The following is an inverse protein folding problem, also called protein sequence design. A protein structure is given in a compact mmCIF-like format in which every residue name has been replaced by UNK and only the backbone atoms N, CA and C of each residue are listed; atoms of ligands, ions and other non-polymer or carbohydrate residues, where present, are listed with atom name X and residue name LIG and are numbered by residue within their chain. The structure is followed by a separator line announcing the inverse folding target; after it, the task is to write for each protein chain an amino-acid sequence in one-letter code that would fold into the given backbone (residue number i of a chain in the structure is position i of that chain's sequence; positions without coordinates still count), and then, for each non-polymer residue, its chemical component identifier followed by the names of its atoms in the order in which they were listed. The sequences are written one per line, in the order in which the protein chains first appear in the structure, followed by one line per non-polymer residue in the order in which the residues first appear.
data_IF_355960601568
#
_entry.id   IF_355960601568
#
_cell.length_a   1.000
_cell.length_b   1.000
_cell.length_c   1.000
_cell.angle_alpha   90.00
_cell.angle_beta   90.00
_cell.angle_gamma   90.00
#
_symmetry.space_group_name_H-M   'P 1'
#
loop_
_entity.id
_entity.type
_entity.pdbx_description
1 polymer ?
#
# COMPACT_ATOMS: atom_id res chain seq x y z
N UNK A 1 23.32 2.75 8.89
CA UNK A 1 23.03 4.62 8.36
C UNK A 1 23.04 5.39 9.40
N UNK A 2 23.09 6.79 8.63
CA UNK A 2 23.22 7.64 10.05
C UNK A 2 21.72 7.97 9.90
N UNK A 3 21.30 8.69 11.22
CA UNK A 3 19.67 9.67 11.20
C UNK A 3 19.65 10.16 10.20
N UNK A 4 18.35 10.36 9.69
CA UNK A 4 17.88 11.21 8.75
C UNK A 4 16.62 11.78 9.40
N UNK A 5 16.47 13.08 8.88
CA UNK A 5 15.83 14.13 9.60
C UNK A 5 14.58 14.01 7.89
N UNK A 6 13.49 13.57 8.21
CA UNK A 6 12.62 14.24 7.10
C UNK A 6 11.70 14.45 7.64
N UNK A 7 10.47 15.39 6.63
CA UNK A 7 9.52 16.42 6.86
C UNK A 7 8.85 16.07 5.99
N UNK A 8 7.56 16.12 6.68
CA UNK A 8 5.95 15.82 6.11
C UNK A 8 5.66 17.21 5.40
N UNK A 9 6.34 17.08 3.80
CA UNK A 9 5.41 18.31 3.58
C UNK A 9 4.42 18.67 2.83
N UNK A 10 3.63 17.23 2.63
CA UNK A 10 2.43 17.21 2.10
C UNK A 10 1.19 17.74 2.67
N UNK A 11 1.46 17.23 4.01
CA UNK A 11 0.27 17.78 5.28
C UNK A 11 0.46 18.44 6.49
N UNK A 12 1.56 18.05 7.26
CA UNK A 12 2.00 18.77 8.48
C UNK A 12 2.22 19.73 8.71
N UNK A 13 4.26 19.49 7.87
CA UNK A 13 5.32 20.06 8.45
C UNK A 13 5.97 19.76 9.31
N UNK A 14 5.67 18.00 10.12
CA UNK A 14 6.04 17.94 11.12
C UNK A 14 7.41 17.42 10.67
N UNK A 15 8.56 17.30 11.41
CA UNK A 15 9.41 16.33 11.66
C UNK A 15 10.02 15.08 12.27
N UNK A 16 10.24 14.01 11.82
CA UNK A 16 11.11 12.77 11.55
C UNK A 16 11.79 12.20 12.08
N UNK A 17 12.20 11.57 12.71
CA UNK A 17 13.61 10.78 12.08
C UNK A 17 13.61 9.29 12.11
N UNK A 18 14.67 9.23 10.80
CA UNK A 18 14.38 7.85 10.86
C UNK A 18 15.29 7.12 10.82
N UNK A 19 15.37 6.23 12.02
CA UNK A 19 16.82 5.40 12.55
C UNK A 19 16.88 4.33 12.30
N UNK A 20 18.14 3.31 11.82
CA UNK A 20 18.02 2.17 11.84
C UNK A 20 17.54 0.78 13.12
N UNK A 21 16.60 0.36 12.49
CA UNK A 21 16.46 -0.43 13.89
C UNK A 21 17.33 -1.53 14.39
N UNK A 22 17.36 -1.86 15.90
CA UNK A 22 19.03 -2.56 16.22
C UNK A 22 18.38 -4.19 15.59
N UNK A 23 17.72 -4.86 15.70
CA UNK A 23 17.17 -6.36 15.12
C UNK A 23 17.20 -6.18 14.02
N UNK A 24 16.37 -5.21 13.11
CA UNK A 24 15.71 -5.69 11.65
C UNK A 24 16.27 -4.43 10.73
N UNK A 25 16.87 -5.50 9.21
CA UNK A 25 16.84 -4.25 8.41
C UNK A 25 16.47 -3.30 7.73
N UNK A 26 15.58 -2.53 8.66
CA UNK A 26 14.63 -1.37 8.58
C UNK A 26 14.92 -0.46 9.10
N UNK A 27 14.03 0.62 8.36
CA UNK A 27 13.80 2.28 9.08
C UNK A 27 13.01 2.31 10.06
N UNK A 28 12.78 2.98 10.91
CA UNK A 28 11.71 3.15 12.11
C UNK A 28 12.03 4.67 12.55
N UNK A 29 10.51 5.07 12.06
CA UNK A 29 10.08 6.67 12.43
C UNK A 29 10.25 7.05 13.82
N UNK A 30 10.85 8.18 14.28
CA UNK A 30 10.59 8.61 15.71
C UNK A 30 10.70 10.01 15.81
N UNK A 31 9.60 10.54 16.22
CA UNK A 31 9.16 9.76 17.05
C UNK A 31 7.66 8.72 16.07
N UNK A 32 6.68 7.89 17.14
CA UNK A 32 5.33 7.14 16.08
C UNK A 32 4.69 7.96 16.32
N UNK A 33 3.33 8.40 15.65
CA UNK A 33 2.59 9.18 16.24
C UNK A 33 0.78 8.13 16.38
N UNK A 34 0.47 8.99 17.02
CA UNK A 34 -0.42 8.14 18.04
C UNK A 34 -1.95 8.22 16.81
N UNK A 35 -1.84 9.18 16.16
CA UNK A 35 -2.86 9.31 15.06
C UNK A 35 -2.80 9.25 14.19
N UNK A 36 -2.53 8.29 13.19
CA UNK A 36 -1.84 8.56 11.87
C UNK A 36 -3.14 9.26 10.82
N UNK A 37 -4.59 8.93 11.11
CA UNK A 37 -4.98 9.75 10.28
C UNK A 37 -5.05 11.16 9.54
N UNK A 38 -4.55 11.79 10.34
CA UNK A 38 -4.11 13.06 10.71
C UNK A 38 -3.41 13.46 8.75
N UNK A 39 -2.26 12.37 8.90
CA UNK A 39 -1.45 12.29 7.89
C UNK A 39 -1.55 11.89 6.73
N UNK A 40 -3.01 11.17 6.94
CA UNK A 40 -3.39 10.19 5.41
C UNK A 40 -5.01 11.24 4.69
N UNK A 41 -5.36 11.53 5.55
CA UNK A 41 -6.90 12.28 5.58
C UNK A 41 -6.54 13.80 4.86
N UNK A 42 -5.62 14.08 3.77
CA UNK A 42 -5.69 15.65 3.12
C UNK A 42 -6.29 15.33 2.00
N UNK A 43 -6.82 16.54 1.40
CA UNK A 43 -7.70 16.27 0.24
C UNK A 43 -6.41 16.25 -1.00
N UNK A 44 -5.31 16.46 -0.46
CA UNK A 44 -4.12 16.74 -1.50
C UNK A 44 -3.40 15.27 -1.46
N UNK A 45 -3.56 14.25 -0.84
CA UNK A 45 -3.23 12.48 -0.87
C UNK A 45 -3.50 12.12 -2.26
N UNK A 46 -2.17 12.50 -2.78
CA UNK A 46 -2.61 11.74 -4.43
C UNK A 46 -3.64 10.39 -4.77
N UNK A 47 -3.30 9.25 -4.14
CA UNK A 47 -3.48 8.49 -3.59
C UNK A 47 -4.83 8.02 -3.52
N UNK A 48 -5.70 9.02 -3.01
CA UNK A 48 -6.98 8.62 -2.41
C UNK A 48 -8.01 9.48 -3.61
N UNK A 49 -7.12 10.37 -4.81
CA UNK A 49 -7.59 10.98 -5.89
C UNK A 49 -8.37 10.03 -6.82
N UNK A 50 -9.39 10.02 -7.15
CA UNK A 50 -10.16 9.26 -8.10
C UNK A 50 -10.51 10.07 -9.23
N UNK A 51 -10.58 11.46 -9.36
CA UNK A 51 -11.15 12.40 -10.29
C UNK A 51 -10.57 13.40 -10.96
N UNK A 52 -9.83 13.97 -12.00
CA UNK A 52 -9.61 15.08 -12.67
C UNK A 52 -9.56 15.65 -13.76
N UNK A 53 -10.06 16.35 -14.25
CA UNK A 53 -9.68 17.40 -15.90
C UNK A 53 -8.61 17.25 -16.50
N UNK A 54 -7.85 17.52 -15.55
CA UNK A 54 -6.71 18.24 -15.90
C UNK A 54 -5.14 16.63 -16.79
N UNK A 55 -4.32 17.08 -17.59
CA UNK A 55 -3.68 16.65 -18.53
C UNK A 55 -3.01 15.89 -17.30
N UNK A 56 -2.47 16.59 -16.40
CA UNK A 56 -1.93 15.45 -14.96
C UNK A 56 -2.30 14.44 -14.54
N UNK A 57 -3.89 14.25 -14.53
CA UNK A 57 -4.62 13.54 -14.08
C UNK A 57 -5.03 12.62 -14.80
N UNK A 58 -4.73 12.28 -16.33
CA UNK A 58 -4.46 11.67 -17.32
C UNK A 58 -3.31 10.75 -17.68
N UNK A 59 -2.16 11.62 -17.44
CA UNK A 59 -1.19 10.70 -17.36
C UNK A 59 -0.98 10.21 -16.00
N UNK A 60 -1.02 10.56 -15.26
CA UNK A 60 -1.39 9.74 -13.46
C UNK A 60 -1.72 8.77 -14.07
N UNK A 61 -3.55 8.63 -14.27
CA UNK A 61 -3.97 7.44 -14.32
C UNK A 61 -3.66 6.28 -15.52
N UNK A 62 -2.97 6.81 -16.25
CA UNK A 62 -2.01 6.04 -17.27
C UNK A 62 -1.31 5.37 -16.71
N UNK A 63 -0.24 6.10 -15.77
CA UNK A 63 0.77 5.23 -15.33
C UNK A 63 0.18 4.40 -14.06
N UNK A 64 -0.72 4.75 -13.49
CA UNK A 64 -1.65 3.69 -12.20
C UNK A 64 -2.10 2.63 -13.33
N UNK A 65 -2.85 2.74 -14.56
CA UNK A 65 -3.03 1.36 -15.13
C UNK A 65 -1.80 0.92 -15.39
N UNK A 66 -1.07 1.39 -15.96
CA UNK A 66 0.39 1.11 -16.50
C UNK A 66 0.70 -0.19 -15.16
N UNK A 67 1.32 0.85 -13.72
CA UNK A 67 1.05 -0.42 -12.67
C UNK A 67 0.45 -1.67 -12.36
N UNK A 68 -1.18 -1.29 -12.87
CA UNK A 68 -1.48 -2.10 -11.78
C UNK A 68 -1.38 -3.84 -13.13
N UNK A 69 -1.16 -3.16 -14.44
CA UNK A 69 -0.78 -4.57 -15.49
C UNK A 69 0.28 -4.78 -15.18
N UNK A 70 1.64 -4.45 -14.33
CA UNK A 70 2.70 -4.93 -13.59
C UNK A 70 2.26 -5.74 -12.65
N UNK A 71 1.85 -5.29 -11.94
CA UNK A 71 0.79 -6.13 -10.74
C UNK A 71 0.33 -7.53 -10.69
N UNK A 72 -0.62 -7.53 -11.73
CA UNK A 72 -0.92 -8.09 -12.27
C UNK A 72 -0.78 -9.46 -12.80
N UNK A 73 0.74 -8.85 -13.95
CA UNK A 73 1.35 -9.81 -14.57
C UNK A 73 2.40 -10.59 -13.12
N UNK A 74 2.59 -9.93 -12.36
CA UNK A 74 3.84 -10.83 -11.41
C UNK A 74 3.08 -11.77 -10.38
N UNK A 75 1.92 -11.34 -10.09
CA UNK A 75 0.79 -11.89 -9.65
C UNK A 75 0.45 -13.29 -10.57
N UNK A 76 -0.12 -13.17 -11.76
CA UNK A 76 -0.36 -14.47 -12.77
C UNK A 76 0.97 -15.01 -13.21
N UNK A 77 2.00 -14.86 -12.77
CA UNK A 77 3.54 -15.29 -12.66
C UNK A 77 3.65 -16.32 -11.65
N UNK A 78 2.96 -15.95 -10.81
CA UNK A 78 3.71 -16.47 -9.27
C UNK A 78 2.27 -17.72 -8.94
N UNK A 79 1.11 -16.95 -9.43
CA UNK A 79 -0.15 -18.18 -9.35
C UNK A 79 -1.04 -18.04 -10.38
N UNK A 80 -1.08 -19.26 -10.97
CA UNK A 80 -1.63 -18.91 -12.46
C UNK A 80 -2.96 -19.62 -12.35
N UNK A 81 -3.76 -20.02 -11.50
CA UNK A 81 -5.40 -20.53 -11.04
C UNK A 81 -5.66 -19.22 -10.94
N UNK A 82 -7.01 -18.76 -11.27
CA UNK A 82 -7.79 -17.38 -10.61
C UNK A 82 -8.61 -17.71 -9.45
N UNK A 83 -8.78 -17.35 -8.82
CA UNK A 83 -9.50 -17.46 -7.38
C UNK A 83 -10.04 -16.17 -6.88
N UNK A 84 -10.45 -16.14 -5.37
CA UNK A 84 -10.45 -14.57 -4.39
C UNK A 84 -8.79 -14.42 -4.15
N UNK A 85 -9.23 -12.78 -4.18
CA UNK A 85 -7.99 -12.05 -4.28
C UNK A 85 -8.44 -10.81 -3.24
N UNK A 86 -7.89 -10.82 -2.15
CA UNK A 86 -7.67 -9.45 -1.51
C UNK A 86 -6.98 -8.20 -1.58
N UNK A 87 -7.43 -7.45 -1.68
CA UNK A 87 -6.37 -6.21 -1.50
C UNK A 87 -6.48 -5.61 -0.63
N UNK A 88 -5.41 -5.72 0.56
CA UNK A 88 -5.27 -5.41 1.99
C UNK A 88 -4.61 -3.86 1.60
N UNK A 89 -5.61 -2.81 2.30
CA UNK A 89 -5.36 -0.93 2.07
C UNK A 89 -5.66 -0.56 0.75
N UNK A 90 -6.73 -0.95 0.81
CA UNK A 90 -7.25 -1.53 -1.07
C UNK A 90 -6.86 0.25 -2.01
N UNK A 91 -7.30 1.55 -0.75
CA UNK A 91 -7.39 2.49 -0.71
C UNK A 91 -8.64 3.10 -1.98
N UNK A 92 -8.56 3.60 -2.88
CA UNK A 92 -9.73 3.96 -3.86
C UNK A 92 -10.35 2.92 -4.59
N UNK A 93 -9.68 1.56 -4.19
CA UNK A 93 -9.94 -0.19 -4.89
C UNK A 93 -9.87 -0.13 -6.40
N UNK A 94 -8.73 0.68 -6.79
CA UNK A 94 -8.47 0.70 -8.47
C UNK A 94 -7.86 -0.44 -9.09
N UNK A 95 -7.39 -1.15 -8.04
CA UNK A 95 -6.57 -2.14 -8.21
C UNK A 95 -7.54 -3.26 -8.05
N UNK A 96 -8.36 -3.39 -7.34
CA UNK A 96 -9.65 -4.09 -6.99
C UNK A 96 -10.63 -4.75 -8.23
N UNK A 97 -11.04 -3.14 -8.86
CA UNK A 97 -12.03 -3.17 -10.44
C UNK A 97 -10.74 -3.74 -11.49
N UNK A 98 -9.23 -3.14 -11.50
CA UNK A 98 -8.52 -3.98 -12.38
C UNK A 98 -8.23 -5.29 -12.44
N UNK A 99 -8.21 -5.76 -11.26
CA UNK A 99 -8.56 -7.20 -11.19
C UNK A 99 -8.79 -7.84 -11.16
N UNK A 100 -10.49 -8.01 -11.44
CA UNK A 100 -11.70 -8.21 -11.63
C UNK A 100 -11.88 -8.28 -13.30
N UNK A 101 -11.45 -7.33 -14.08
CA UNK A 101 -11.45 -7.41 -15.40
C UNK A 101 -10.28 -8.05 -15.90
N UNK A 102 -9.41 -8.56 -15.36
CA UNK A 102 -8.15 -9.86 -15.41
C UNK A 102 -8.93 -11.29 -15.06
N UNK A 103 -10.24 -11.34 -14.90
CA UNK A 103 -10.71 -12.71 -13.94
C UNK A 103 -10.62 -12.89 -12.89
N UNK A 104 -9.73 -12.15 -11.68
CA UNK A 104 -9.79 -12.39 -10.24
C UNK A 104 -11.57 -12.13 -9.69
N UNK A 105 -11.76 -13.05 -8.79
CA UNK A 105 -13.00 -12.78 -8.09
C UNK A 105 -12.26 -11.72 -6.33
N UNK A 106 -12.07 -10.50 -6.90
CA UNK A 106 -11.27 -9.52 -5.70
C UNK A 106 -12.07 -8.62 -5.44
N UNK A 107 -11.71 -8.20 -3.85
CA UNK A 107 -12.50 -7.70 -3.00
C UNK A 107 -11.07 -6.76 -2.17
N UNK A 108 -11.30 -5.56 -1.70
CA UNK A 108 -10.65 -5.06 -0.91
C UNK A 108 -11.00 -4.68 0.49
N UNK A 109 -9.62 -4.30 0.77
CA UNK A 109 -10.05 -4.26 2.58
C UNK A 109 -9.28 -2.54 2.97
N UNK A 110 -10.09 -1.62 3.13
CA UNK A 110 -9.92 -0.28 3.25
C UNK A 110 -10.57 0.19 5.00
N UNK A 111 -9.81 0.80 5.62
CA UNK A 111 -10.79 0.90 7.13
C UNK A 111 -11.19 2.43 7.01
N UNK A 112 -10.44 3.61 5.69
CA UNK A 112 -10.52 4.93 5.71
C UNK A 112 -11.56 5.02 4.47
N UNK A 113 -12.81 4.64 4.76
CA UNK A 113 -14.09 4.83 4.23
C UNK A 113 -13.87 6.07 3.44
N UNK A 114 -13.65 6.71 3.53
CA UNK A 114 -13.26 8.42 2.73
C UNK A 114 -12.38 8.38 1.35
N UNK A 115 -11.46 6.88 1.49
CA UNK A 115 -10.71 6.69 0.36
C UNK A 115 -11.44 6.01 -0.61
N UNK A 116 -12.86 5.30 -0.73
CA UNK A 116 -13.35 4.26 -1.54
C UNK A 116 -13.42 5.29 -2.56
N UNK A 117 -13.55 5.01 -3.95
CA UNK A 117 -13.79 5.58 -5.08
C UNK A 117 -13.74 5.13 -6.35
N UNK A 118 -13.74 3.97 -6.58
CA UNK A 118 -13.85 3.02 -7.63
C UNK A 118 -15.02 1.69 -7.26
N UNK A 119 -15.51 1.28 -8.18
CA UNK A 119 -16.70 0.20 -8.15
C UNK A 119 -15.88 -0.60 -7.31
N UNK A 120 -15.06 -1.08 -6.65
CA UNK A 120 -14.71 -2.28 -5.81
C UNK A 120 -15.53 -3.01 -4.77
N UNK A 121 -15.52 -3.66 -4.52
CA UNK A 121 -16.43 -4.56 -3.40
C UNK A 121 -15.58 -4.40 -1.81
N UNK A 122 -15.79 -3.22 -1.19
CA UNK A 122 -15.23 -3.39 -0.30
C UNK A 122 -15.59 -4.09 1.07
N UNK A 123 -14.59 -5.14 1.65
CA UNK A 123 -14.89 -5.45 3.14
C UNK A 123 -15.19 -4.85 4.30
N UNK A 124 -15.91 -4.74 5.23
CA UNK A 124 -15.27 -4.09 6.22
C UNK A 124 -14.26 -4.73 6.96
N UNK A 125 -14.35 -6.18 6.72
CA UNK A 125 -13.41 -7.20 7.95
C UNK A 125 -12.63 -8.15 6.76
N UNK A 126 -12.07 -8.93 7.24
CA UNK A 126 -10.88 -9.40 5.96
C UNK A 126 -10.54 -10.74 6.53
N UNK A 127 -10.25 -11.32 7.68
CA UNK A 127 -10.05 -12.21 8.30
C UNK A 127 -10.56 -13.58 8.55
N UNK A 128 -11.04 -14.33 6.80
CA UNK A 128 -11.75 -15.14 7.10
C UNK A 128 -10.13 -16.45 6.90
N UNK A 129 -10.84 -17.19 7.32
CA UNK A 129 -9.29 -18.45 7.21
C UNK A 129 -9.46 -19.32 5.91
N UNK A 130 -8.12 -19.43 5.45
CA UNK A 130 -8.40 -19.94 4.15
C UNK A 130 -9.26 -19.87 3.10
N UNK A 131 -9.43 -18.93 2.74
CA UNK A 131 -10.94 -18.10 1.92
C UNK A 131 -9.87 -16.97 1.11
N UNK A 132 -8.56 -17.09 1.01
CA UNK A 132 -7.92 -16.11 -0.25
C UNK A 132 -6.99 -16.53 -0.74
N UNK A 133 -6.74 -17.23 -2.28
CA UNK A 133 -5.85 -17.48 -3.38
C UNK A 133 -4.79 -16.55 -2.76
N UNK A 134 -5.00 -15.36 -3.34
CA UNK A 134 -3.80 -14.14 -3.11
C UNK A 134 -4.61 -13.47 -2.48
N UNK A 135 -3.56 -12.53 -1.30
CA UNK A 135 -3.89 -11.57 -0.94
C UNK A 135 -2.72 -10.52 -1.03
N UNK A 136 -2.74 -9.13 -1.51
CA UNK A 136 -1.60 -7.82 -1.61
C UNK A 136 -1.73 -6.90 -0.80
N UNK A 137 -1.05 -6.56 -0.67
CA UNK A 137 -0.53 -5.45 0.28
C UNK A 137 0.27 -4.65 -0.73
N UNK A 138 -0.17 -3.49 -1.08
CA UNK A 138 0.91 -2.47 -1.75
C UNK A 138 0.84 -0.99 -1.07
N UNK A 139 2.13 -0.87 -0.56
CA UNK A 139 2.77 0.03 0.43
C UNK A 139 1.85 0.59 1.35
N UNK A 140 1.69 -0.10 1.96
CA UNK A 140 0.64 -0.15 3.22
C UNK A 140 1.21 -1.08 5.02
N UNK A 141 1.94 -1.80 4.71
CA UNK A 141 2.33 -2.54 5.59
C UNK A 141 3.11 -1.81 6.45
N UNK A 142 4.52 -0.97 5.68
CA UNK A 142 5.04 0.04 6.16
C UNK A 142 4.44 1.04 7.42
N UNK A 143 2.90 1.68 7.03
CA UNK A 143 2.25 2.09 7.69
C UNK A 143 1.67 1.36 8.52
N UNK A 144 1.64 -0.07 9.05
CA UNK A 144 0.76 -0.51 10.21
C UNK A 144 1.41 -0.27 11.67
N UNK A 145 1.19 -0.21 12.43
CA UNK A 145 1.67 0.05 14.32
C UNK A 145 2.00 -1.29 14.70
N UNK A 146 1.21 -2.76 13.58
CA UNK A 146 1.95 -4.16 13.90
C UNK A 146 1.92 -5.00 12.96
N UNK A 147 2.83 -4.84 12.08
CA UNK A 147 2.97 -5.46 10.97
C UNK A 147 2.72 -7.25 10.95
N UNK A 148 3.74 -7.46 12.19
CA UNK A 148 3.34 -9.02 12.62
C UNK A 148 1.99 -9.70 12.66
N UNK A 149 1.19 -9.18 13.49
CA UNK A 149 -0.29 -9.17 13.53
C UNK A 149 -0.63 -9.21 12.39
N UNK A 150 -0.53 -8.57 11.31
CA UNK A 150 -1.25 -8.35 9.60
C UNK A 150 -0.29 -9.73 8.79
N UNK A 151 0.99 -9.80 9.26
CA UNK A 151 1.23 -11.05 8.64
C UNK A 151 1.04 -12.54 8.73
N UNK A 152 0.39 -12.63 10.59
CA UNK A 152 0.00 -13.98 11.08
C UNK A 152 -1.87 -14.08 10.61
N UNK A 153 -1.99 -12.67 10.27
CA UNK A 153 -3.63 -13.13 10.08
C UNK A 153 -3.48 -13.28 8.41
N UNK A 154 -2.52 -12.50 7.64
CA UNK A 154 -2.24 -12.93 6.47
C UNK A 154 -2.57 -14.46 6.10
N UNK A 155 -1.58 -15.05 6.47
CA UNK A 155 -1.44 -16.36 6.46
C UNK A 155 -2.35 -17.28 7.27
N UNK A 156 -3.03 -16.90 8.08
CA UNK A 156 -4.01 -17.62 8.61
C UNK A 156 -5.58 -17.96 7.80
N UNK A 157 -5.43 -16.67 6.49
CA UNK A 157 -6.55 -16.08 5.81
C UNK A 157 -6.53 -16.65 4.29
N UNK A 158 -4.84 -17.38 4.35
CA UNK A 158 -4.57 -17.55 2.70
C UNK A 158 -5.20 -18.96 2.46
N UNK A 159 -5.74 -19.31 1.62
CA UNK A 159 -5.55 -20.77 1.23
C UNK A 159 -4.49 -21.63 1.21
N UNK A 160 -4.74 -23.28 1.24
CA UNK A 160 -3.31 -24.06 1.61
C UNK A 160 -1.95 -23.87 0.51
N UNK A 161 -2.27 -23.08 -0.58
CA UNK A 161 -1.45 -23.25 -1.87
C UNK A 161 -1.34 -21.25 -2.00
N UNK A 162 -2.08 -20.93 -1.21
CA UNK A 162 -2.50 -19.08 -1.39
C UNK A 162 -1.15 -18.18 -1.04
N UNK A 163 -1.16 -17.60 -1.68
CA UNK A 163 0.09 -16.39 -2.25
C UNK A 163 0.01 -14.87 -1.64
N UNK A 164 1.28 -14.63 -0.44
CA UNK A 164 1.13 -13.12 -0.28
C UNK A 164 2.06 -11.92 -0.97
N UNK A 165 1.35 -10.76 -1.45
CA UNK A 165 2.30 -10.20 -2.63
C UNK A 165 2.30 -9.02 -1.53
N UNK A 166 3.43 -8.28 -1.23
CA UNK A 166 3.74 -7.21 -0.48
C UNK A 166 5.02 -6.57 -1.37
N UNK A 167 4.47 -4.81 -1.24
CA UNK A 167 5.63 -4.06 -2.00
C UNK A 167 5.17 -3.02 -1.12
N UNK A 168 6.98 -2.92 -0.32
CA UNK A 168 7.41 -1.80 0.19
C UNK A 168 8.61 -1.25 -0.40
N UNK A 169 8.78 0.23 0.29
CA UNK A 169 10.11 1.16 0.07
C UNK A 169 11.34 0.78 0.03
N UNK A 170 12.13 0.88 -0.82
CA UNK A 170 13.74 -0.05 -0.24
C UNK A 170 14.30 0.94 -0.05
N UNK A 171 14.74 1.65 1.07
CA UNK A 171 15.65 2.70 1.41
C UNK A 171 17.35 2.51 1.08
N UNK A 172 17.37 1.26 0.56
CA UNK A 172 18.60 1.37 -0.06
C UNK A 172 18.72 1.19 -1.75
N UNK A 173 17.25 1.63 -2.86
CA UNK A 173 17.64 1.84 -3.64
C UNK A 173 18.03 3.30 -4.17
N UNK A 174 18.60 2.95 -5.34
CA UNK A 174 19.03 4.20 -6.39
C UNK A 174 18.35 5.77 -5.99
N UNK A 175 16.85 5.81 -6.01
CA UNK A 175 16.39 6.82 -6.19
C UNK A 175 16.51 7.23 -4.65
N UNK A 176 16.21 6.26 -3.25
CA UNK A 176 16.50 6.97 -1.71
C UNK A 176 18.13 7.59 -1.35
N UNK A 177 18.70 6.99 -2.48
CA UNK A 177 20.43 7.35 -2.38
C UNK A 177 20.14 8.85 -3.05
N UNK A 178 19.44 9.20 -4.04
CA UNK A 178 20.09 10.41 -5.03
C UNK A 178 18.75 11.51 -4.22
N UNK A 179 17.88 10.89 -3.78
CA UNK A 179 16.98 12.39 -3.22
C UNK A 179 17.44 12.05 -1.92
N UNK A 180 17.50 11.37 -1.08
CA UNK A 180 17.84 11.18 0.30
C UNK A 180 16.44 11.81 1.66
N UNK A 181 16.80 13.05 2.07
CA UNK A 181 15.51 13.33 2.96
C UNK A 181 14.32 13.53 2.05
N UNK A 182 14.52 14.12 0.45
CA UNK A 182 13.47 14.39 0.40
C UNK A 182 12.74 13.17 -0.74
N UNK A 183 13.32 11.71 -0.48
CA UNK A 183 12.24 10.56 -0.88
C UNK A 183 11.26 10.55 -0.83
N UNK A 184 10.21 10.79 -1.74
CA UNK A 184 8.92 10.65 -1.53
C UNK A 184 8.09 9.33 -1.27
N UNK A 185 9.32 8.05 -1.01
CA UNK A 185 8.64 7.20 -0.56
C UNK A 185 8.68 6.62 0.77
N UNK A 186 9.97 7.70 1.82
CA UNK A 186 9.90 7.61 2.50
C UNK A 186 8.13 7.39 3.79
N UNK A 187 7.19 8.85 2.87
CA UNK A 187 5.91 8.87 2.90
C UNK A 187 5.82 9.25 4.62
N UNK A 188 6.83 9.84 5.54
CA UNK A 188 6.44 9.65 6.76
C UNK A 188 5.32 10.58 7.42
N UNK A 189 4.59 10.24 8.69
CA UNK A 189 4.80 9.22 9.92
C UNK A 189 5.81 7.93 9.63
#
# INVERSE_FOLDING_TARGET
MNKTVCIDHLVTGDSFVLEPHNHYDILQTTPQPKQLEKYYDHPNYISHKTQGTSIFFAVYSRFRQWNHNYKIKIINKHYQSKGKLLDFGAGTGSFVEFANTKGWQSEGFEPNTKAHGYKANYQPTWASPKSYHVITAWHVVEHLHDPRAFFEQALNSLADNGKLFVALPNYKSWDANKYGSMWAAYDVP
#
